data_IF_803564782005
#
_entry.id   IF_803564782005
#
_cell.length_a   1.000
_cell.length_b   1.000
_cell.length_c   1.000
_cell.angle_alpha   90.00
_cell.angle_beta   90.00
_cell.angle_gamma   90.00
#
_symmetry.space_group_name_H-M   'P 1'
#
loop_
_entity.id
_entity.type
_entity.pdbx_description
1 polymer ?
#
# COMPACT_ATOMS: atom_id res chain seq x y z
N UNK A 1 14.29 10.48 -13.33
CA UNK A 1 13.81 9.35 -13.71
C UNK A 1 12.80 8.58 -13.34
N UNK A 2 12.70 7.73 -14.57
CA UNK A 2 11.14 7.19 -15.07
C UNK A 2 10.88 6.46 -14.51
N UNK A 3 9.85 5.31 -14.18
CA UNK A 3 9.02 4.36 -13.38
C UNK A 3 9.53 3.13 -14.07
N UNK A 4 10.01 2.88 -15.10
CA UNK A 4 10.56 1.77 -16.17
C UNK A 4 12.21 1.90 -15.22
N UNK A 5 12.87 2.45 -15.17
CA UNK A 5 13.99 2.93 -14.52
C UNK A 5 14.48 1.90 -12.89
N UNK A 6 13.20 2.21 -12.39
CA UNK A 6 13.45 1.96 -10.94
C UNK A 6 12.60 1.00 -10.37
N UNK A 7 11.25 0.22 -11.22
CA UNK A 7 10.68 -0.70 -10.68
C UNK A 7 11.47 -1.98 -10.79
N UNK A 8 11.03 -2.80 -9.53
CA UNK A 8 11.95 -4.02 -9.15
C UNK A 8 11.76 -5.17 -9.91
N UNK A 9 10.27 -5.16 -10.88
CA UNK A 9 9.91 -6.40 -11.81
C UNK A 9 10.16 -6.28 -13.19
N UNK A 10 10.24 -7.38 -13.93
CA UNK A 10 10.35 -7.20 -15.67
C UNK A 10 8.97 -6.87 -16.19
N UNK A 11 7.73 -7.52 -15.48
CA UNK A 11 6.64 -7.16 -16.08
C UNK A 11 6.42 -5.50 -15.88
N UNK A 12 6.53 -4.73 -14.39
CA UNK A 12 6.08 -3.64 -14.61
C UNK A 12 6.85 -2.58 -15.37
N UNK A 13 8.11 -3.09 -15.48
CA UNK A 13 8.97 -2.30 -16.56
C UNK A 13 8.76 -2.55 -17.74
N UNK A 14 8.29 -3.61 -18.47
CA UNK A 14 7.59 -3.80 -19.70
C UNK A 14 6.54 -2.97 -19.42
N UNK A 15 5.29 -3.09 -18.62
CA UNK A 15 4.13 -1.90 -18.96
C UNK A 15 4.65 -0.77 -19.18
N UNK A 16 5.54 0.04 -18.63
CA UNK A 16 5.54 0.93 -18.43
C UNK A 16 6.46 1.60 -19.86
N UNK A 17 7.11 0.97 -20.27
CA UNK A 17 7.67 1.10 -21.64
C UNK A 17 6.70 0.90 -22.74
N UNK A 18 5.80 0.29 -22.73
CA UNK A 18 4.88 0.32 -23.87
C UNK A 18 3.72 0.98 -23.38
N UNK A 19 3.65 1.71 -21.92
CA UNK A 19 2.61 2.58 -21.78
C UNK A 19 1.09 1.76 -21.81
N UNK A 20 1.67 0.64 -21.47
CA UNK A 20 0.08 -0.02 -20.92
C UNK A 20 -0.53 -0.02 -18.95
N UNK A 21 0.03 1.24 -18.88
CA UNK A 21 -0.58 1.63 -17.77
C UNK A 21 -0.88 2.89 -18.10
N UNK A 22 -2.57 2.90 -17.59
CA UNK A 22 -2.85 4.37 -17.87
C UNK A 22 -3.07 4.57 -16.43
N UNK A 23 -2.82 6.33 -16.39
CA UNK A 23 -3.76 6.67 -15.17
C UNK A 23 -5.37 7.47 -15.56
N UNK A 24 -6.27 7.32 -14.66
CA UNK A 24 -6.25 6.19 -13.24
C UNK A 24 -5.95 4.69 -13.60
N UNK A 25 -5.35 4.57 -12.81
CA UNK A 25 -5.44 2.67 -12.86
C UNK A 25 -6.71 2.21 -12.44
N UNK A 26 -7.37 1.05 -12.62
CA UNK A 26 -8.58 0.74 -12.57
C UNK A 26 -8.19 -0.33 -11.23
N UNK A 27 -9.89 0.46 -10.39
CA UNK A 27 -10.17 0.16 -9.00
C UNK A 27 -10.34 -1.53 -8.71
N UNK A 28 -9.66 -1.79 -7.76
CA UNK A 28 -9.29 -3.79 -7.34
C UNK A 28 -10.18 -3.38 -6.53
N UNK A 29 -11.17 -2.81 -5.76
CA UNK A 29 -12.03 -3.19 -4.34
C UNK A 29 -13.31 -1.65 -4.80
N UNK A 30 -14.57 -2.70 -4.53
CA UNK A 30 -15.52 -1.47 -4.49
C UNK A 30 -15.36 -0.57 -3.60
N UNK A 31 -15.54 0.52 -3.55
CA UNK A 31 -15.33 2.07 -3.02
C UNK A 31 -16.35 3.36 -3.43
N UNK A 32 -16.50 3.87 -2.25
CA UNK A 32 -17.28 5.49 -2.83
C UNK A 32 -15.81 5.88 -2.60
N UNK A 33 -15.68 6.94 -3.57
CA UNK A 33 -14.07 7.52 -3.36
C UNK A 33 -14.15 8.98 -4.20
N UNK A 34 -13.49 9.96 -3.98
CA UNK A 34 -13.12 11.26 -4.56
C UNK A 34 -11.97 10.71 -5.70
N UNK A 35 -12.39 10.33 -6.72
CA UNK A 35 -11.72 10.10 -8.17
C UNK A 35 -10.70 11.40 -8.40
N UNK A 36 -10.90 12.42 -8.37
CA UNK A 36 -10.37 13.53 -8.52
C UNK A 36 -8.38 13.37 -8.10
N UNK A 37 -9.12 13.31 -6.06
CA UNK A 37 -7.78 12.91 -5.58
C UNK A 37 -7.20 11.31 -5.30
N UNK A 38 -7.39 10.76 -5.94
CA UNK A 38 -7.38 9.60 -6.22
C UNK A 38 -6.26 9.75 -7.91
N UNK A 39 -6.87 10.44 -8.54
CA UNK A 39 -5.94 10.62 -9.67
C UNK A 39 -4.53 11.35 -9.24
N UNK A 40 -4.60 12.73 -8.72
CA UNK A 40 -3.88 13.39 -7.84
C UNK A 40 -2.48 12.29 -7.67
N UNK A 41 -3.25 11.25 -6.46
CA UNK A 41 -2.57 10.88 -5.26
C UNK A 41 -1.58 9.64 -6.40
N UNK A 42 -1.84 9.05 -7.51
CA UNK A 42 -2.09 8.14 -8.27
C UNK A 42 -0.42 8.92 -8.95
N UNK A 43 -0.52 10.15 -9.77
CA UNK A 43 0.49 10.71 -9.98
C UNK A 43 1.69 11.53 -9.35
N UNK A 44 1.58 11.64 -7.89
CA UNK A 44 2.49 11.67 -7.08
C UNK A 44 3.10 10.21 -6.46
N UNK A 45 2.50 9.25 -6.55
CA UNK A 45 3.39 7.76 -6.32
C UNK A 45 4.17 7.72 -7.70
N UNK A 46 3.43 7.79 -8.69
CA UNK A 46 4.49 7.49 -10.27
C UNK A 46 6.40 7.83 -10.33
N UNK A 47 6.07 9.29 -9.23
CA UNK A 47 7.33 9.82 -9.35
C UNK A 47 8.03 9.67 -8.22
N UNK A 48 7.47 8.89 -7.15
CA UNK A 48 8.52 8.38 -6.03
C UNK A 48 9.50 6.92 -6.77
N UNK A 49 10.50 6.74 -5.99
CA UNK A 49 11.20 5.84 -6.48
C UNK A 49 10.82 4.57 -5.57
N UNK A 50 11.30 3.19 -6.19
CA UNK A 50 10.69 1.91 -5.61
C UNK A 50 11.04 2.11 -4.09
N UNK A 51 11.90 2.05 -3.34
CA UNK A 51 12.17 1.90 -1.98
C UNK A 51 11.51 3.17 -1.35
N UNK A 52 11.19 4.32 -1.62
CA UNK A 52 10.41 5.77 -1.24
C UNK A 52 8.95 5.24 -0.98
N UNK A 53 8.63 4.29 -2.29
CA UNK A 53 7.03 4.07 -2.59
C UNK A 53 6.39 2.60 -1.71
N UNK A 54 7.72 1.79 -1.60
CA UNK A 54 7.11 0.94 -0.76
C UNK A 54 7.33 1.64 0.99
N UNK A 55 7.85 2.46 1.44
CA UNK A 55 8.07 3.15 2.76
C UNK A 55 6.59 4.12 2.46
N UNK A 56 6.56 4.43 1.96
CA UNK A 56 4.90 5.66 1.78
C UNK A 56 3.49 4.28 2.11
N UNK A 57 3.98 3.55 1.21
CA UNK A 57 2.70 2.37 1.42
C UNK A 57 2.47 2.02 2.68
N UNK A 58 3.76 1.50 3.32
CA UNK A 58 3.93 0.94 4.63
C UNK A 58 3.82 2.27 5.83
N UNK A 59 3.70 3.28 5.47
CA UNK A 59 3.89 4.28 6.68
C UNK A 59 2.41 4.68 6.75
N UNK A 60 1.69 4.88 5.33
CA UNK A 60 0.47 5.07 5.01
C UNK A 60 -0.70 3.57 5.84
N UNK A 61 -0.39 2.51 6.15
CA UNK A 61 -1.36 1.32 6.10
C UNK A 61 -0.87 1.18 8.04
N UNK A 62 0.19 1.92 8.85
CA UNK A 62 -0.30 1.98 10.26
C UNK A 62 -1.01 2.72 11.04
N UNK A 63 -2.10 3.63 10.59
CA UNK A 63 -3.28 3.63 11.18
C UNK A 63 -4.40 2.45 10.91
N UNK A 64 -4.10 1.32 10.52
CA UNK A 64 -4.96 0.51 10.18
C UNK A 64 -4.15 -0.41 10.98
N UNK A 65 -3.43 -0.58 11.75
CA UNK A 65 -3.32 -2.58 12.08
C UNK A 65 -3.98 -2.35 13.35
N UNK A 66 -4.05 -1.10 14.10
CA UNK A 66 -4.69 -1.34 15.93
C UNK A 66 -6.35 -1.78 14.75
N UNK A 67 -7.10 -1.70 13.75
CA UNK A 67 -8.44 -2.39 13.63
C UNK A 67 -7.91 -3.75 13.02
N UNK A 68 -7.00 -4.61 12.74
CA UNK A 68 -6.81 -5.81 12.37
C UNK A 68 -7.19 -6.43 13.92
N UNK A 69 -7.99 -7.03 13.90
CA UNK A 69 -8.97 -8.21 14.85
C UNK A 69 -8.78 -9.37 14.21
N UNK A 70 -7.88 -10.70 14.78
CA UNK A 70 -8.29 -11.98 14.19
C UNK A 70 -8.69 -12.99 15.57
N UNK A 71 -8.94 -12.36 16.38
CA UNK A 71 -9.49 -13.06 18.02
C UNK A 71 -7.93 -13.32 18.68
N UNK A 72 -7.20 -13.55 18.08
CA UNK A 72 -5.91 -14.08 18.75
C UNK A 72 -4.85 -12.74 18.39
N UNK A 73 -4.19 -11.74 19.78
CA UNK A 73 -3.49 -10.42 19.56
C UNK A 73 -1.89 -11.00 19.61
N UNK A 74 -1.92 -12.17 19.95
CA UNK A 74 -0.39 -12.73 19.49
C UNK A 74 0.10 -13.62 18.92
N UNK A 75 -0.65 -14.31 18.08
CA UNK A 75 -0.53 -14.48 16.75
C UNK A 75 0.17 -13.20 15.70
N UNK A 76 -1.53 -12.59 15.67
CA UNK A 76 -1.70 -11.12 14.67
C UNK A 76 -0.37 -10.30 15.36
N UNK A 77 0.40 -9.85 16.30
CA UNK A 77 1.59 -9.40 16.50
C UNK A 77 3.00 -9.93 15.99
N UNK A 78 2.88 -11.36 16.15
CA UNK A 78 3.72 -12.34 15.70
C UNK A 78 4.19 -12.47 14.04
N UNK A 79 2.76 -12.28 13.25
CA UNK A 79 2.24 -12.01 12.13
C UNK A 79 2.80 -11.25 11.19
N UNK A 80 2.88 -9.86 12.10
CA UNK A 80 3.00 -8.57 11.51
C UNK A 80 4.35 -8.53 11.85
N UNK A 81 5.09 -8.41 13.14
CA UNK A 81 6.45 -8.50 13.14
C UNK A 81 7.40 -9.07 12.04
N UNK A 82 7.02 -10.46 12.30
CA UNK A 82 7.70 -11.00 10.84
C UNK A 82 7.61 -10.29 9.26
N UNK A 83 6.36 -9.71 9.19
CA UNK A 83 5.98 -9.52 7.95
C UNK A 83 7.06 -7.94 7.59
N UNK A 84 6.76 -7.16 8.97
CA UNK A 84 8.01 -5.96 8.87
C UNK A 84 9.15 -6.51 8.77
N UNK A 85 9.92 -7.87 9.37
CA UNK A 85 11.50 -8.06 9.36
C UNK A 85 11.72 -8.37 8.15
N UNK A 86 10.82 -9.07 7.20
CA UNK A 86 10.93 -9.29 5.82
C UNK A 86 10.95 -8.11 5.09
N UNK A 87 9.91 -7.19 4.94
CA UNK A 87 9.85 -5.35 4.25
C UNK A 87 11.05 -5.32 4.65
N UNK A 88 12.19 -5.36 5.61
CA UNK A 88 12.63 -4.40 5.90
C UNK A 88 13.96 -5.14 5.46
N UNK A 89 14.18 -6.57 5.33
CA UNK A 89 15.54 -7.15 4.42
C UNK A 89 15.26 -7.26 2.86
N UNK A 90 14.12 -6.84 2.61
CA UNK A 90 13.83 -7.00 1.35
C UNK A 90 14.08 -5.22 1.00
N UNK A 91 13.64 -4.04 1.48
CA UNK A 91 14.86 -2.64 1.37
C UNK A 91 16.22 -2.78 1.69
N UNK A 92 16.60 -3.79 2.41
CA UNK A 92 18.09 -3.78 2.43
C UNK A 92 18.55 -4.92 1.30
N UNK A 93 18.09 -5.39 0.44
CA UNK A 93 18.35 -6.86 -1.03
C UNK A 93 18.68 -7.62 -0.38
N UNK A 94 18.46 -7.97 1.08
CA UNK A 94 18.47 -9.25 1.62
C UNK A 94 17.62 -10.61 1.20
N UNK A 95 16.30 -10.04 0.47
CA UNK A 95 15.40 -10.71 0.19
C UNK A 95 15.47 -10.59 -1.03
N UNK A 96 15.22 -11.62 -1.67
CA UNK A 96 14.29 -11.71 -2.80
C UNK A 96 12.79 -11.19 -2.88
N UNK A 97 12.79 -10.69 -4.18
CA UNK A 97 11.03 -11.16 -4.42
C UNK A 97 10.41 -12.06 -3.84
N UNK A 98 10.67 -12.78 -3.89
CA UNK A 98 10.34 -14.26 -3.68
C UNK A 98 9.85 -14.73 -2.27
N UNK A 99 10.79 -14.35 -1.57
CA UNK A 99 11.03 -14.54 -0.26
C UNK A 99 10.18 -13.42 0.42
N UNK A 100 9.85 -12.23 -0.12
CA UNK A 100 9.23 -11.00 0.18
C UNK A 100 7.24 -11.90 0.02
N UNK A 101 7.40 -12.42 -0.97
CA UNK A 101 5.85 -12.76 -1.56
C UNK A 101 5.64 -13.85 -0.53
N UNK A 102 6.12 -14.88 0.13
CA UNK A 102 5.97 -16.09 0.88
C UNK A 102 5.48 -15.11 2.09
N UNK A 103 6.20 -14.11 2.73
CA UNK A 103 6.05 -13.56 3.99
C UNK A 103 4.66 -12.64 3.79
N UNK A 104 4.17 -12.33 2.57
CA UNK A 104 3.41 -11.46 2.52
C UNK A 104 2.00 -12.56 1.97
N UNK A 105 1.92 -13.78 2.05
CA UNK A 105 1.37 -14.92 1.95
C UNK A 105 0.78 -15.88 3.61
N UNK A 106 1.98 -15.34 4.75
CA UNK A 106 1.47 -15.67 6.18
C UNK A 106 1.09 -14.08 6.56
N UNK A 107 1.11 -13.09 6.17
CA UNK A 107 0.56 -11.56 6.40
C UNK A 107 -1.38 -11.71 5.72
N UNK A 108 -1.23 -12.58 4.79
CA UNK A 108 -2.49 -12.38 4.51
C UNK A 108 -3.54 -13.37 5.27
N UNK A 109 -2.64 -14.07 6.34
CA UNK A 109 -3.62 -14.63 7.54
C UNK A 109 -4.33 -13.60 8.14
N UNK A 110 -4.16 -12.71 8.45
CA UNK A 110 -4.57 -11.63 8.87
C UNK A 110 -6.07 -11.59 8.24
N UNK A 111 -6.49 -11.08 7.08
CA UNK A 111 -7.51 -11.34 6.28
C UNK A 111 -8.23 -11.86 6.33
N UNK A 112 -7.66 -13.18 5.77
CA UNK A 112 -8.27 -14.58 6.28
C UNK A 112 -9.11 -14.83 7.69
N UNK A 113 -8.54 -14.42 8.74
CA UNK A 113 -9.00 -14.99 9.91
C UNK A 113 -9.55 -13.28 11.02
N UNK A 114 -9.56 -12.61 10.03
CA UNK A 114 -10.13 -11.33 10.29
C UNK A 114 -12.04 -11.77 11.28
N UNK A 115 -12.38 -11.27 12.33
CA UNK A 115 -13.52 -11.28 12.86
C UNK A 115 -14.54 -10.33 12.58
N UNK A 116 -14.09 -9.34 11.16
CA UNK A 116 -15.30 -8.35 10.78
C UNK A 116 -14.57 -7.94 9.93
N UNK A 117 -15.50 -7.31 8.94
CA UNK A 117 -15.16 -6.35 7.52
C UNK A 117 -14.33 -5.74 7.69
N UNK A 118 -14.04 -4.85 8.64
CA UNK A 118 -13.02 -3.41 9.16
C UNK A 118 -12.12 -3.88 9.22
N UNK A 119 -11.80 -5.33 10.12
CA UNK A 119 -10.55 -6.01 10.28
C UNK A 119 -10.12 -6.66 9.02
N UNK A 120 -10.68 -7.32 8.45
CA UNK A 120 -10.83 -7.79 7.22
C UNK A 120 -10.07 -6.63 5.92
N UNK A 121 -10.52 -5.83 5.94
CA UNK A 121 -9.97 -4.64 4.54
C UNK A 121 -8.78 -3.97 5.45
N UNK A 122 -8.43 -3.90 6.64
CA UNK A 122 -7.52 -3.23 7.68
C UNK A 122 -6.23 -4.04 7.31
N UNK A 123 -6.33 -5.49 7.55
CA UNK A 123 -5.62 -6.36 7.27
C UNK A 123 -4.92 -5.84 5.48
N UNK A 124 -6.00 -5.82 4.89
CA UNK A 124 -5.56 -6.06 3.26
C UNK A 124 -4.58 -5.15 3.04
N UNK A 125 -5.47 -3.50 3.98
CA UNK A 125 -4.38 -2.36 3.38
C UNK A 125 -2.79 -2.63 3.95
N UNK A 126 -2.87 -3.46 4.96
CA UNK A 126 -1.11 -3.71 5.28
C UNK A 126 -0.50 -5.10 4.10
N UNK A 127 -1.26 -5.63 3.82
CA UNK A 127 -0.66 -6.59 3.13
C UNK A 127 -0.65 -6.13 1.82
N UNK A 128 -1.14 -5.56 1.29
CA UNK A 128 -0.99 -4.32 -0.40
C UNK A 128 0.61 -3.56 -0.10
N UNK A 129 0.87 -2.88 1.03
CA UNK A 129 1.66 -1.81 1.23
C UNK A 129 2.64 -2.62 1.73
N UNK A 130 3.67 -3.95 1.96
CA UNK A 130 4.39 -4.74 2.05
C UNK A 130 4.80 -5.13 0.49
N UNK A 131 3.07 -5.70 0.08
CA UNK A 131 3.51 -5.97 -1.52
C UNK A 131 3.99 -4.92 -1.99
N UNK A 132 4.49 -3.91 -2.18
CA UNK A 132 4.70 -2.37 -2.28
C UNK A 132 6.85 -2.89 -2.62
N UNK A 133 6.57 -3.27 -1.70
CA UNK A 133 8.25 -3.52 -2.31
C UNK A 133 8.80 -4.46 -2.96
N UNK A 134 7.70 -5.64 -3.74
CA UNK A 134 7.96 -5.91 -5.09
C UNK A 134 7.38 -5.40 -6.42
N UNK A 135 6.25 -5.23 -5.89
CA UNK A 135 5.56 -4.27 -7.48
C UNK A 135 5.08 -3.33 -6.47
N UNK A 136 5.11 -1.72 -7.61
CA UNK A 136 4.66 -0.70 -7.52
C UNK A 136 2.96 -0.66 -7.63
N UNK A 137 2.28 -1.36 -8.44
CA UNK A 137 1.38 -1.07 -8.44
C UNK A 137 0.36 -1.57 -7.40
N UNK A 138 0.60 -2.33 -6.33
CA UNK A 138 0.37 -2.46 -4.72
C UNK A 138 -0.24 -1.22 -4.24
N UNK A 139 0.80 -0.16 -3.98
CA UNK A 139 1.04 1.08 -3.60
C UNK A 139 -0.76 2.09 -3.58
N UNK A 140 -1.04 1.90 -4.76
CA UNK A 140 -2.39 2.47 -4.95
C UNK A 140 -3.08 1.58 -4.17
N UNK A 141 -3.50 0.16 -4.57
CA UNK A 141 -4.23 -0.66 -4.34
C UNK A 141 -4.39 -0.83 -2.57
N UNK A 142 -3.33 -0.44 -1.73
CA UNK A 142 -2.59 -0.24 -0.63
C UNK A 142 -3.83 0.77 -0.06
N UNK A 143 -3.77 2.09 -0.78
CA UNK A 143 -4.67 3.24 -0.71
C UNK A 143 -6.01 3.10 -0.75
N UNK A 144 -6.63 2.66 -1.60
CA UNK A 144 -7.54 1.96 -2.08
C UNK A 144 -8.16 1.29 -0.84
N UNK A 145 -7.49 -0.05 -0.51
CA UNK A 145 -8.28 -0.34 0.99
C UNK A 145 -8.80 0.43 1.77
N UNK A 146 -7.63 1.27 2.25
CA UNK A 146 -7.91 2.16 3.16
C UNK A 146 -8.59 2.76 3.16
N UNK A 147 -9.66 3.42 2.15
CA UNK A 147 -11.02 4.42 1.63
C UNK A 147 -11.97 3.22 2.04
N UNK A 148 -11.72 1.70 1.42
CA UNK A 148 -12.58 0.86 1.98
C UNK A 148 -12.95 0.73 3.41
N UNK A 149 -11.73 0.87 4.39
CA UNK A 149 -12.07 1.00 6.06
C UNK A 149 -12.81 1.83 6.15
N UNK A 150 -12.49 3.26 5.50
CA UNK A 150 -12.81 4.08 5.74
C UNK A 150 -14.93 4.38 5.10
N UNK A 151 -15.12 3.89 4.15
CA UNK A 151 -16.52 3.73 4.17
C UNK A 151 -17.38 2.81 4.44
N UNK A 152 -16.72 1.90 5.51
CA UNK A 152 -17.16 1.01 6.48
C UNK A 152 -17.52 1.07 8.24
N UNK A 153 -16.67 2.56 7.90
CA UNK A 153 -16.68 2.83 9.76
C UNK A 153 -17.70 4.13 9.83
N UNK A 154 -18.65 4.92 8.99
CA UNK A 154 -19.66 6.07 9.26
C UNK A 154 -20.24 5.76 8.14
N UNK A 155 -21.24 6.63 8.18
CA UNK A 155 -22.80 6.79 7.51
C UNK A 155 -22.59 7.42 6.52
N UNK A 156 -21.50 9.05 6.71
CA UNK A 156 -21.41 10.76 5.89
C UNK A 156 -19.94 9.72 5.14
N UNK A 157 -19.81 9.06 4.57
CA UNK A 157 -18.25 8.54 3.72
C UNK A 157 -17.99 9.11 2.72
N UNK A 158 -18.31 10.65 2.33
CA UNK A 158 -17.30 11.58 1.47
C UNK A 158 -16.23 12.45 2.19
N UNK A 159 -16.86 12.87 3.67
CA UNK A 159 -15.79 13.74 4.11
C UNK A 159 -14.92 12.92 4.56
N UNK A 160 -14.88 11.52 5.64
CA UNK A 160 -13.76 10.51 5.87
C UNK A 160 -12.87 10.05 4.86
N UNK A 161 -13.39 9.77 3.40
CA UNK A 161 -12.99 9.18 2.46
C UNK A 161 -11.63 10.83 1.76
N UNK A 162 -12.30 12.00 1.82
CA UNK A 162 -11.47 13.52 1.36
C UNK A 162 -10.41 13.58 2.34
N UNK A 163 -10.45 13.37 3.36
CA UNK A 163 -9.66 13.41 5.03
C UNK A 163 -8.28 12.45 4.26
N UNK A 164 -9.14 11.09 4.35
CA UNK A 164 -8.00 9.86 4.03
C UNK A 164 -7.29 9.92 2.77
N UNK A 165 -7.56 10.46 1.81
CA UNK A 165 -6.82 10.44 0.41
C UNK A 165 -6.22 11.95 0.66
N UNK A 166 -6.83 13.41 1.15
CA UNK A 166 -5.32 14.56 1.64
C UNK A 166 -4.37 14.20 2.47
N UNK A 167 -4.61 13.12 3.28
CA UNK A 167 -3.57 12.46 4.48
C UNK A 167 -2.59 11.82 3.22
N UNK A 168 -2.94 10.70 2.70
CA UNK A 168 -2.55 10.08 1.67
C UNK A 168 -1.44 10.96 0.74
N UNK A 169 -2.27 12.08 0.14
CA UNK A 169 -1.59 13.02 -0.81
C UNK A 169 -0.12 13.44 -0.26
N UNK A 170 -0.55 13.98 1.24
CA UNK A 170 0.52 15.18 1.76
C UNK A 170 1.72 14.23 2.16
N UNK A 171 1.40 12.86 2.89
CA UNK A 171 2.17 11.79 2.77
C UNK A 171 3.16 11.45 1.25
N UNK A 172 2.20 11.50 0.21
CA UNK A 172 3.18 11.00 -0.78
C UNK A 172 4.34 12.57 -1.62
N UNK A 173 3.85 13.35 -0.86
CA UNK A 173 4.67 14.69 -0.78
C UNK A 173 5.92 14.93 -0.17
N UNK A 174 5.65 14.42 1.10
CA UNK A 174 6.77 14.16 1.93
C UNK A 174 7.53 13.42 1.54
N UNK A 175 6.87 12.28 1.61
CA UNK A 175 8.27 11.32 0.87
C UNK A 175 8.91 11.94 -0.88
N UNK A 176 8.50 12.14 -1.34
CA UNK A 176 8.85 13.12 -2.59
C UNK A 176 9.27 14.32 -2.51
N UNK A 177 9.18 15.42 -1.54
CA UNK A 177 10.27 16.14 -0.92
C UNK A 177 11.71 15.78 -0.43
N UNK A 178 11.53 15.04 0.44
CA UNK A 178 12.57 14.26 0.80
C UNK A 178 13.85 13.78 0.12
N UNK A 179 13.05 13.23 -1.15
CA UNK A 179 13.89 12.41 -2.11
C UNK A 179 14.88 13.90 -3.06
N UNK A 180 14.48 15.07 -2.79
CA UNK A 180 15.20 16.18 -3.39
C UNK A 180 16.39 16.91 -2.53
N UNK A 181 16.73 16.01 -0.86
CA UNK A 181 17.53 16.41 -0.65
C UNK A 181 18.73 15.36 -0.33
N UNK A 182 18.40 14.04 -1.26
CA UNK A 182 19.62 13.26 -0.67
C UNK A 182 20.36 12.88 -2.49
N UNK A 183 20.37 14.14 -2.74
CA UNK A 183 21.29 14.23 -3.82
C UNK A 183 22.34 14.81 -4.01
#
# INVERSE_FOLDING_TARGET
MKPEDYAWNEFERTSYKTKINRLPSPYKVAIWDDSEKRLELEQILERLPQKELARWALENSRDFLSLIDIGDEGEKNKIIRQTYEAFDARLRNEFSPHELRKAGFTANLLSKNAQNQIAKYAARVFVQAISTAHMRGHAIVSADYAIKVRNLQEVDKLELVRQEREKQIRLAEFFLGNEKYKR
#
